data_IF_186380534292
#
_entry.id   IF_186380534292
#
_cell.length_a   1.000
_cell.length_b   1.000
_cell.length_c   1.000
_cell.angle_alpha   90.00
_cell.angle_beta   90.00
_cell.angle_gamma   90.00
#
_symmetry.space_group_name_H-M   'P 1'
#
loop_
_entity.id
_entity.type
_entity.pdbx_description
1 polymer ?
#
# COMPACT_ATOMS: atom_id res chain seq x y z
N UNK A 1 16.49 5.74 -8.51
CA UNK A 1 15.05 5.85 -9.60
C UNK A 1 14.08 5.60 -8.38
N UNK A 2 12.70 5.90 -8.55
CA UNK A 2 11.34 5.39 -7.42
C UNK A 2 10.58 4.64 -8.39
N UNK A 3 10.31 3.74 -8.21
CA UNK A 3 9.51 2.79 -8.82
C UNK A 3 7.90 2.35 -7.96
N UNK A 4 6.79 2.58 -8.54
CA UNK A 4 5.70 2.65 -7.93
C UNK A 4 4.71 1.00 -8.40
N UNK A 5 4.55 0.47 -7.57
CA UNK A 5 3.66 -0.47 -7.65
C UNK A 5 2.37 -0.78 -7.03
N UNK A 6 1.24 -1.27 -7.65
CA UNK A 6 0.27 -1.18 -6.56
C UNK A 6 0.00 -2.74 -6.60
N UNK A 7 -0.86 -2.82 -5.71
CA UNK A 7 -1.43 -4.15 -5.17
C UNK A 7 -3.03 -4.00 -4.75
N UNK A 8 -3.63 -5.06 -5.13
CA UNK A 8 -4.75 -4.54 -5.60
C UNK A 8 -5.40 -6.27 -4.67
N UNK A 9 -6.50 -6.00 -3.67
CA UNK A 9 -7.14 -7.13 -3.20
C UNK A 9 -8.47 -6.70 -3.62
N UNK A 10 -8.81 -7.53 -4.71
CA UNK A 10 -10.01 -7.64 -5.53
C UNK A 10 -11.36 -8.05 -4.87
N UNK A 11 -10.78 -8.54 -3.36
CA UNK A 11 -12.73 -9.09 -2.65
C UNK A 11 -12.55 -7.90 -1.89
N UNK A 12 -12.02 -7.05 -1.40
CA UNK A 12 -12.36 -5.87 -0.41
C UNK A 12 -12.12 -4.83 -1.03
N UNK A 13 -11.76 -4.66 -2.47
CA UNK A 13 -12.00 -3.17 -3.53
C UNK A 13 -10.43 -2.19 -2.24
N UNK A 14 -9.44 -3.11 -1.78
CA UNK A 14 -8.36 -2.68 -1.64
C UNK A 14 -7.13 -2.07 -2.45
N UNK A 15 -6.91 -0.95 -2.12
CA UNK A 15 -5.66 -0.83 -2.79
C UNK A 15 -4.66 -0.23 -2.06
N UNK A 16 -3.35 -0.40 -2.26
CA UNK A 16 -2.11 0.00 -1.87
C UNK A 16 -0.82 0.06 -2.50
N UNK A 17 0.05 0.47 -1.95
CA UNK A 17 1.32 0.86 -3.11
C UNK A 17 2.38 0.95 -2.33
N UNK A 18 3.34 0.50 -3.14
CA UNK A 18 4.78 0.11 -2.91
C UNK A 18 5.24 0.91 -3.69
N UNK A 19 6.16 2.12 -2.62
CA UNK A 19 7.00 3.09 -3.30
C UNK A 19 8.33 2.45 -3.24
N UNK A 20 9.35 2.63 -3.94
CA UNK A 20 10.70 1.87 -3.83
C UNK A 20 11.67 2.36 -4.79
N UNK A 21 13.00 2.31 -3.85
CA UNK A 21 13.95 2.69 -4.40
C UNK A 21 14.94 1.92 -4.88
N UNK A 22 15.34 1.75 -6.32
CA UNK A 22 15.96 0.65 -6.85
C UNK A 22 17.75 0.40 -6.72
N UNK A 23 18.32 1.79 -5.72
CA UNK A 23 19.40 1.66 -5.62
C UNK A 23 20.06 1.19 -3.86
N UNK A 24 19.11 1.89 -3.48
CA UNK A 24 18.91 1.43 -1.41
C UNK A 24 18.57 0.22 -1.37
N UNK A 25 17.09 -0.56 -2.14
CA UNK A 25 16.53 -1.34 -1.39
C UNK A 25 15.24 -1.10 -0.57
N UNK A 26 15.21 0.49 -0.18
CA UNK A 26 14.06 1.25 0.70
C UNK A 26 12.84 1.31 -0.31
N UNK A 27 11.86 1.29 0.68
CA UNK A 27 10.60 1.77 0.19
C UNK A 27 9.90 2.21 1.25
N UNK A 28 8.64 2.53 1.13
CA UNK A 28 7.51 2.79 1.47
C UNK A 28 6.38 2.45 1.28
N UNK A 29 5.45 1.82 1.84
CA UNK A 29 4.11 1.65 2.06
C UNK A 29 3.21 2.27 2.53
N UNK A 30 2.20 2.49 1.57
CA UNK A 30 0.58 2.95 1.76
C UNK A 30 -0.70 2.24 1.24
N UNK A 31 -1.31 2.56 2.68
CA UNK A 31 -2.52 1.64 2.67
C UNK A 31 -2.51 0.59 2.88
N UNK A 32 -1.29 0.20 3.67
CA UNK A 32 -1.08 -2.05 3.61
C UNK A 32 -2.15 -2.63 4.18
N UNK A 33 -2.21 -2.89 3.42
CA UNK A 33 -2.77 -4.28 3.11
C UNK A 33 -2.14 -5.57 3.88
N UNK A 34 -2.08 -6.35 4.85
CA UNK A 34 -1.61 -7.44 5.33
C UNK A 34 -1.39 -8.41 3.86
N UNK A 35 -2.00 -8.91 2.84
CA UNK A 35 -1.33 -9.76 1.69
C UNK A 35 -0.10 -8.92 1.36
N UNK A 36 -0.25 -7.69 0.97
CA UNK A 36 0.73 -7.32 0.39
C UNK A 36 2.00 -7.47 1.68
N UNK A 37 2.15 -7.60 2.81
CA UNK A 37 3.29 -7.44 3.59
C UNK A 37 4.26 -8.69 3.42
N UNK A 38 2.69 -9.74 2.98
CA UNK A 38 3.48 -11.39 3.14
C UNK A 38 3.92 -11.22 2.23
N UNK A 39 3.78 -10.74 0.96
CA UNK A 39 4.47 -11.02 -0.67
C UNK A 39 5.53 -10.07 -0.59
N UNK A 40 5.96 -9.07 0.07
CA UNK A 40 7.38 -8.31 0.22
C UNK A 40 8.37 -9.02 1.00
N UNK A 41 7.93 -10.22 1.60
CA UNK A 41 8.79 -11.32 2.82
C UNK A 41 10.36 -11.41 1.94
N UNK A 42 11.62 -10.37 2.28
CA UNK A 42 12.67 -10.67 1.88
C UNK A 42 13.63 -9.55 0.89
N UNK A 43 12.59 -8.74 0.22
CA UNK A 43 13.80 -8.78 -1.24
C UNK A 43 13.86 -6.25 -0.47
N UNK A 44 12.90 -6.01 0.36
CA UNK A 44 13.10 -4.16 0.75
C UNK A 44 13.03 -4.35 1.58
N UNK A 45 13.73 -3.28 2.25
CA UNK A 45 13.37 -2.44 3.61
C UNK A 45 12.33 -0.96 3.69
N UNK A 46 11.22 -1.68 4.45
CA UNK A 46 10.66 -1.05 4.72
C UNK A 46 10.56 -0.07 5.62
N UNK A 47 10.60 1.64 5.34
CA UNK A 47 10.89 3.08 5.99
C UNK A 47 9.93 3.16 6.57
N UNK A 48 8.54 2.99 6.28
CA UNK A 48 7.46 3.77 6.79
C UNK A 48 6.17 3.06 6.00
N UNK A 49 5.34 3.20 6.89
CA UNK A 49 4.49 2.84 6.15
C UNK A 49 3.27 4.12 7.03
N UNK A 50 2.38 4.36 5.49
CA UNK A 50 1.37 5.50 5.37
C UNK A 50 -0.05 4.71 5.45
N UNK A 51 -1.05 5.02 6.10
CA UNK A 51 -2.03 4.55 6.72
C UNK A 51 -3.13 5.42 6.17
N UNK A 52 -3.77 5.73 5.22
CA UNK A 52 -4.66 6.87 5.57
C UNK A 52 -5.85 6.69 6.60
N UNK A 53 -5.92 8.08 7.03
CA UNK A 53 -7.67 7.93 7.72
C UNK A 53 -8.85 6.68 7.25
N UNK A 54 -9.56 6.27 8.00
CA UNK A 54 -10.52 5.81 7.96
C UNK A 54 -11.60 7.03 6.89
N UNK A 55 -11.70 6.77 5.73
CA UNK A 55 -12.76 7.73 5.09
C UNK A 55 -13.98 7.01 5.23
N UNK A 56 -14.81 8.08 5.68
CA UNK A 56 -16.16 7.63 6.71
C UNK A 56 -17.30 8.46 5.47
N UNK A 57 -16.69 8.32 3.98
CA UNK A 57 -17.16 8.74 2.62
C UNK A 57 -18.23 7.98 2.27
N UNK A 58 -18.26 6.43 3.17
CA UNK A 58 -19.66 5.68 2.62
C UNK A 58 -20.70 5.87 3.17
N UNK A 59 -21.08 6.89 4.28
CA UNK A 59 -22.71 7.70 4.24
C UNK A 59 -23.12 8.40 3.78
N UNK A 60 -22.83 8.64 2.62
CA UNK A 60 -23.72 10.19 1.90
C UNK A 60 -23.99 9.52 0.10
N UNK A 61 -24.13 8.47 0.22
CA UNK A 61 -24.91 8.43 -0.95
C UNK A 61 -25.91 7.55 -0.97
N UNK A 62 -27.20 8.48 -0.12
CA UNK A 62 -28.29 7.95 -0.30
C UNK A 62 -29.25 9.84 -0.31
N UNK A 63 -29.03 10.00 -2.04
CA UNK A 63 -30.29 10.73 -2.14
C UNK A 63 -30.35 11.01 -3.87
#
# INVERSE_FOLDING_TARGET
MLSVTAYEEPRFSILSYVISESGSGECFIVDPHPGLLKALDGGLKIKAVIAGEPTTAAASIRR
#
